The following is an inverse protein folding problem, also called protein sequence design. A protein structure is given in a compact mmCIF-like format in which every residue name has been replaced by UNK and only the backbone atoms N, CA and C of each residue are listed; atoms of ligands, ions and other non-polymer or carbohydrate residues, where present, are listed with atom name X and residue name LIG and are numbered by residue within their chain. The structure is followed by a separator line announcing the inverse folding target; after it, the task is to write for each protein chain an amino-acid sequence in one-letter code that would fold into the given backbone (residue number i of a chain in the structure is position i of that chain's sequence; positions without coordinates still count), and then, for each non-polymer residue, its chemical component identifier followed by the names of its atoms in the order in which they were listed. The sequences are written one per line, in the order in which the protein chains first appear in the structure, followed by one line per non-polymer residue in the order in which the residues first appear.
data_IF_836964697660
#
_entry.id   IF_836964697660
#
_cell.length_a   1.000
_cell.length_b   1.000
_cell.length_c   1.000
_cell.angle_alpha   90.00
_cell.angle_beta   90.00
_cell.angle_gamma   90.00
#
_symmetry.space_group_name_H-M   'P 1'
#
loop_
_entity.id
_entity.type
_entity.pdbx_description
1 polymer ?
#
# COMPACT_ATOMS: atom_id res chain seq x y z
N UNK A 1 7.32 5.95 4.20
CA UNK A 1 7.32 7.12 3.26
C UNK A 1 7.16 6.61 2.03
N UNK A 2 6.98 5.07 1.54
CA UNK A 2 6.86 5.13 0.52
C UNK A 2 5.61 5.37 -0.33
N UNK A 3 5.40 5.82 -1.12
CA UNK A 3 4.41 5.99 -1.79
C UNK A 3 4.10 4.61 -2.83
N UNK A 4 2.84 4.25 -3.06
CA UNK A 4 2.65 3.56 -3.85
C UNK A 4 1.58 3.55 -4.73
N UNK A 5 1.30 2.50 -5.55
CA UNK A 5 0.04 3.14 -6.58
C UNK A 5 -1.06 1.80 -6.40
N UNK A 6 -2.31 1.62 -5.52
CA UNK A 6 -2.76 1.13 -5.62
C UNK A 6 -4.36 1.15 -6.33
N UNK A 7 -4.70 0.17 -6.49
CA UNK A 7 -6.57 -0.16 -7.22
C UNK A 7 -7.84 1.00 -7.11
N UNK A 8 -7.33 1.47 -5.84
CA UNK A 8 -8.42 2.58 -5.31
C UNK A 8 -7.38 3.83 -5.34
N UNK A 9 -6.25 4.67 -5.82
CA UNK A 9 -5.42 5.35 -6.20
C UNK A 9 -4.41 5.21 -5.13
N UNK A 10 -3.87 6.23 -5.61
CA UNK A 10 -3.18 6.66 -4.59
C UNK A 10 -2.43 6.41 -3.38
N UNK A 11 -1.47 6.21 -2.17
CA UNK A 11 -1.13 6.00 -0.93
C UNK A 11 0.26 6.21 -0.28
N UNK A 12 0.12 5.92 0.81
CA UNK A 12 1.32 5.58 1.63
C UNK A 12 1.78 4.67 2.06
N UNK A 13 2.63 3.87 2.42
CA UNK A 13 2.91 2.59 2.93
C UNK A 13 2.91 2.60 4.70
N UNK A 14 2.09 2.01 5.05
CA UNK A 14 2.43 1.95 7.00
C UNK A 14 3.16 1.29 7.43
N UNK A 15 2.87 0.05 6.73
CA UNK A 15 3.52 -1.18 7.33
C UNK A 15 3.58 -2.30 5.94
N UNK A 16 4.72 -2.94 6.03
CA UNK A 16 5.13 -3.85 4.98
C UNK A 16 5.28 -5.06 5.51
N UNK A 17 4.26 -6.42 5.27
CA UNK A 17 4.15 -7.39 6.35
C UNK A 17 4.79 -8.56 5.51
N UNK A 18 6.25 -8.67 5.19
CA UNK A 18 7.16 -9.30 4.24
C UNK A 18 6.90 -10.57 4.28
N UNK A 19 6.67 -11.26 5.73
CA UNK A 19 5.97 -12.77 5.80
C UNK A 19 4.74 -13.11 4.91
N UNK A 20 3.50 -12.11 5.27
CA UNK A 20 2.65 -12.25 5.00
C UNK A 20 1.99 -11.86 3.60
N UNK A 21 2.69 -11.39 3.03
CA UNK A 21 3.35 -10.59 1.38
C UNK A 21 1.77 -9.89 1.41
N UNK A 22 1.82 -9.25 2.18
CA UNK A 22 0.91 -8.04 2.15
C UNK A 22 1.05 -6.62 2.45
N UNK A 23 0.85 -5.23 2.22
CA UNK A 23 1.08 -4.18 2.56
C UNK A 23 0.18 -3.28 2.97
N UNK A 24 0.19 -2.42 4.54
CA UNK A 24 -1.00 -1.65 4.91
C UNK A 24 -0.74 -0.26 4.05
N UNK A 25 -1.65 0.19 3.27
CA UNK A 25 -1.51 1.13 2.73
C UNK A 25 -2.52 2.65 3.45
N UNK A 26 -2.06 3.46 3.56
CA UNK A 26 -3.18 4.68 3.80
C UNK A 26 -3.57 5.56 2.87
N UNK A 27 -4.75 5.57 2.24
CA UNK A 27 -5.24 6.00 0.61
C UNK A 27 -5.30 8.09 1.68
N UNK A 28 -5.80 8.85 0.08
CA UNK A 28 -5.84 10.39 0.07
C UNK A 28 -7.06 10.37 1.08
N UNK A 29 -7.71 9.36 1.36
CA UNK A 29 -9.18 9.73 2.02
C UNK A 29 -9.21 9.43 3.39
N UNK A 30 -7.77 9.27 3.99
CA UNK A 30 -7.28 8.43 4.92
C UNK A 30 -7.90 7.18 5.28
N UNK A 31 -8.32 6.48 4.41
CA UNK A 31 -9.08 5.02 4.59
C UNK A 31 -8.26 4.36 4.72
N UNK A 32 -7.43 2.93 5.33
CA UNK A 32 -6.48 2.14 5.49
C UNK A 32 -6.74 0.92 5.09
N UNK A 33 -6.54 0.39 4.19
CA UNK A 33 -6.40 -1.12 3.66
C UNK A 33 -4.99 -1.48 3.60
N UNK A 34 -5.76 -3.05 3.15
CA UNK A 34 -4.25 -4.01 3.51
C UNK A 34 -4.62 -4.29 1.74
N UNK A 35 -3.49 -4.65 1.16
CA UNK A 35 -3.69 -4.99 -0.38
C UNK A 35 -2.44 -5.80 -0.70
N UNK A 36 -2.16 -7.12 -0.90
CA UNK A 36 -1.88 -8.06 -1.71
C UNK A 36 -0.49 -7.40 -1.91
N UNK A 37 0.94 -7.95 -1.81
CA UNK A 37 2.02 -7.15 -2.33
C UNK A 37 2.21 -7.08 -3.91
N UNK A 38 1.78 -7.95 -4.39
CA UNK A 38 1.59 -8.54 -6.09
C UNK A 38 0.78 -7.47 -6.60
N UNK A 39 -0.22 -6.40 -6.02
CA UNK A 39 -1.19 -5.67 -6.31
C UNK A 39 -0.70 -4.45 -6.48
N UNK A 40 0.38 -3.93 -5.19
CA UNK A 40 1.02 -2.45 -5.52
C UNK A 40 1.86 -2.30 -6.47
N UNK A 41 2.19 -1.40 -6.82
CA UNK A 41 2.96 -0.71 -7.94
C UNK A 41 3.78 0.18 -6.83
N UNK A 42 4.99 -0.38 -6.46
CA UNK A 42 5.64 0.60 -5.81
C UNK A 42 6.32 2.13 -6.97
N UNK A 43 6.13 2.87 -6.53
CA UNK A 43 6.76 4.21 -7.05
C UNK A 43 8.34 4.78 -7.29
N UNK A 44 8.94 4.38 -7.72
CA UNK A 44 10.61 4.61 -8.10
C UNK A 44 10.98 6.02 -8.24
#
# INVERSE_FOLDING_TARGET
NSQVQTPDGPGKVLKNEILAQRVMVRLDDESINTYPKEELKVKQ
#
